data_IF_808599286671
#
_entry.id   IF_808599286671
#
_cell.length_a   1.000
_cell.length_b   1.000
_cell.length_c   1.000
_cell.angle_alpha   90.00
_cell.angle_beta   90.00
_cell.angle_gamma   90.00
#
_symmetry.space_group_name_H-M   'P 1'
#
loop_
_entity.id
_entity.type
_entity.pdbx_description
1 polymer ?
#
# COMPACT_ATOMS: atom_id res chain seq x y z
N UNK A 1 8.29 27.22 -11.95
CA UNK A 1 7.54 25.93 -12.15
C UNK A 1 7.47 24.63 -10.96
N UNK A 2 6.07 24.51 -11.28
CA UNK A 2 5.72 23.86 -9.37
C UNK A 2 5.84 22.24 -10.01
N UNK A 3 6.58 21.86 -8.91
CA UNK A 3 7.17 20.18 -9.06
C UNK A 3 5.84 19.51 -8.65
N UNK A 4 5.97 18.49 -9.05
CA UNK A 4 4.73 17.38 -9.25
C UNK A 4 5.24 16.93 -8.02
N UNK A 5 4.44 16.94 -7.07
CA UNK A 5 4.14 16.47 -5.55
C UNK A 5 3.53 14.73 -5.69
N UNK A 6 3.13 14.48 -6.69
CA UNK A 6 2.43 13.09 -6.96
C UNK A 6 2.38 12.91 -8.53
N UNK A 7 2.47 11.31 -8.30
CA UNK A 7 2.08 10.52 -10.13
C UNK A 7 0.47 10.02 -9.87
N UNK A 8 0.09 9.80 -11.22
CA UNK A 8 -1.67 9.28 -11.75
C UNK A 8 -1.35 8.29 -12.18
N UNK A 9 -1.65 6.90 -11.54
CA UNK A 9 -1.59 5.92 -12.26
C UNK A 9 -3.26 5.18 -12.36
N UNK A 10 -4.04 5.03 -13.11
CA UNK A 10 -5.30 4.54 -13.11
C UNK A 10 -6.60 5.68 -12.66
N UNK A 11 -6.20 6.92 -12.89
CA UNK A 11 -6.93 8.16 -12.35
C UNK A 11 -6.75 7.92 -10.50
N UNK A 12 -5.66 7.15 -10.01
CA UNK A 12 -5.58 7.49 -8.53
C UNK A 12 -3.86 8.28 -8.45
N UNK A 13 -4.31 9.05 -7.67
CA UNK A 13 -3.22 9.88 -7.51
C UNK A 13 -1.86 9.32 -6.17
N UNK A 14 -1.19 8.88 -6.53
CA UNK A 14 -0.08 8.44 -5.43
C UNK A 14 1.30 8.94 -5.13
N UNK A 15 1.93 9.03 -4.05
CA UNK A 15 2.92 9.95 -3.87
C UNK A 15 3.95 9.72 -4.46
N UNK A 16 4.59 10.58 -5.07
CA UNK A 16 6.33 10.95 -5.85
C UNK A 16 7.35 9.80 -5.92
N UNK A 17 7.47 9.46 -4.75
CA UNK A 17 7.98 8.90 -3.84
C UNK A 17 7.94 6.87 -4.58
N UNK A 18 6.43 6.50 -4.33
CA UNK A 18 5.85 5.59 -4.52
C UNK A 18 6.42 4.55 -5.49
N UNK A 19 6.64 3.19 -5.53
CA UNK A 19 7.99 2.70 -7.23
C UNK A 19 5.87 2.23 -7.51
N UNK A 20 6.61 3.05 -9.12
CA UNK A 20 5.49 2.44 -9.93
C UNK A 20 5.01 1.36 -9.94
N UNK A 21 5.43 -0.16 -9.81
CA UNK A 21 5.24 -1.44 -9.36
C UNK A 21 4.14 -1.89 -7.79
N UNK A 22 4.48 -0.96 -7.13
CA UNK A 22 3.64 -0.81 -5.88
C UNK A 22 2.46 0.12 -6.34
N UNK A 23 2.00 0.82 -7.23
CA UNK A 23 0.98 1.36 -7.74
C UNK A 23 0.18 0.71 -8.37
N UNK A 24 0.97 -0.25 -9.29
CA UNK A 24 0.11 -0.73 -9.88
C UNK A 24 -0.57 -1.86 -9.34
N UNK A 25 0.29 -2.59 -8.21
CA UNK A 25 -0.29 -4.05 -7.40
C UNK A 25 -1.43 -3.38 -6.83
N UNK A 26 -1.38 -1.67 -5.87
CA UNK A 26 -2.82 -1.57 -5.25
C UNK A 26 -3.60 -1.38 -6.44
N UNK A 27 -3.41 -0.69 -7.58
CA UNK A 27 -4.23 -0.93 -8.63
C UNK A 27 -5.23 -2.10 -9.21
N UNK A 28 -4.07 -3.33 -8.80
CA UNK A 28 -4.83 -4.62 -9.18
C UNK A 28 -5.92 -4.93 -7.85
N UNK A 29 -5.14 -4.68 -6.88
CA UNK A 29 -5.74 -5.21 -5.34
C UNK A 29 -7.70 -4.24 -4.93
N UNK A 30 -7.24 -3.27 -5.76
CA UNK A 30 -8.50 -2.01 -5.60
C UNK A 30 -9.51 -3.01 -6.89
N UNK A 31 -9.29 -3.35 -7.75
CA UNK A 31 -10.64 -3.47 -8.31
C UNK A 31 -10.87 -5.20 -8.37
N UNK A 32 -10.07 -6.24 -7.92
CA UNK A 32 -10.42 -7.43 -7.80
C UNK A 32 -10.49 -7.24 -6.18
N UNK A 33 -10.95 -6.40 -5.61
CA UNK A 33 -11.58 -6.25 -4.33
C UNK A 33 -10.96 -7.16 -3.36
N UNK A 34 -9.91 -7.63 -2.88
CA UNK A 34 -8.99 -8.38 -2.10
C UNK A 34 -8.53 -7.93 -0.95
N UNK A 35 -8.86 -8.41 0.00
CA UNK A 35 -8.93 -7.98 1.19
C UNK A 35 -7.36 -8.11 2.14
N UNK A 36 -6.73 -7.02 2.23
CA UNK A 36 -5.32 -6.97 1.78
C UNK A 36 -5.35 -6.71 3.85
N UNK A 37 -3.69 -6.52 4.53
CA UNK A 37 -2.67 -6.21 5.33
C UNK A 37 -2.16 -5.76 5.01
N UNK A 38 -1.75 -4.44 4.88
CA UNK A 38 -0.25 -3.72 4.91
C UNK A 38 0.58 -3.46 6.29
N UNK A 39 2.07 -3.28 6.17
CA UNK A 39 2.82 -3.35 6.50
C UNK A 39 3.23 -2.09 6.31
N UNK A 40 3.01 -0.96 7.48
CA UNK A 40 4.23 0.19 7.31
C UNK A 40 5.08 0.20 7.63
N UNK A 41 6.14 0.84 7.37
CA UNK A 41 7.94 1.18 7.86
C UNK A 41 8.54 2.20 7.11
N UNK A 42 9.68 2.13 7.13
CA UNK A 42 10.94 2.93 6.54
C UNK A 42 10.68 2.02 5.70
N UNK A 43 10.60 2.78 4.02
CA UNK A 43 11.03 1.78 3.16
C UNK A 43 12.45 1.60 2.77
N UNK A 44 13.43 2.59 3.13
CA UNK A 44 14.90 2.88 2.76
C UNK A 44 15.72 1.72 3.90
N UNK A 45 15.02 1.42 5.06
CA UNK A 45 15.77 0.62 5.95
C UNK A 45 14.77 -1.22 6.16
N UNK A 46 13.50 -0.56 5.54
CA UNK A 46 13.04 -2.16 5.99
C UNK A 46 12.10 -2.30 7.17
N UNK A 47 12.60 -1.25 8.16
CA UNK A 47 11.74 -1.49 8.99
C UNK A 47 10.80 -1.31 9.35
N UNK A 48 9.88 -2.16 10.16
CA UNK A 48 8.58 -1.91 9.94
C UNK A 48 8.18 -0.78 11.59
N UNK A 49 6.92 -0.31 11.66
CA UNK A 49 6.48 0.48 12.15
C UNK A 49 5.70 -0.43 13.48
N UNK A 50 5.67 -1.72 13.37
CA UNK A 50 4.81 -2.99 14.08
C UNK A 50 3.20 -2.19 14.57
N UNK A 51 2.23 -0.90 13.13
CA UNK A 51 1.22 -0.74 13.72
C UNK A 51 0.23 -1.93 13.56
N UNK A 52 -0.57 -1.72 14.27
CA UNK A 52 -2.05 -3.12 14.64
C UNK A 52 -3.25 -2.58 14.56
N UNK A 53 -3.15 -1.26 14.15
CA UNK A 53 -4.90 -0.61 13.95
C UNK A 53 -4.72 -0.48 12.36
N UNK A 54 -5.92 -0.47 11.84
CA UNK A 54 -5.94 0.67 10.55
C UNK A 54 -5.00 0.21 9.53
N UNK A 55 -5.00 -0.97 9.52
CA UNK A 55 -3.60 -1.55 8.33
C UNK A 55 -4.61 -3.05 7.49
N UNK A 56 -5.62 -3.15 7.93
CA UNK A 56 -6.28 -4.30 7.31
C UNK A 56 -8.04 -4.09 6.39
N UNK A 57 -7.61 -3.98 5.03
CA UNK A 57 -8.83 -3.34 4.22
C UNK A 57 -8.70 -3.92 3.24
N UNK A 58 -10.00 -3.36 2.48
CA UNK A 58 -10.13 -3.62 0.93
C UNK A 58 -9.46 -2.04 0.29
N UNK A 59 -8.98 -2.27 -0.70
CA UNK A 59 -8.35 -0.64 -1.21
C UNK A 59 -9.76 -0.24 -2.37
N UNK A 60 -9.89 1.01 -2.01
CA UNK A 60 -11.42 1.99 -1.80
C UNK A 60 -10.64 3.51 -3.06
N UNK A 61 -11.61 4.33 -3.50
CA UNK A 61 -10.95 5.46 -3.87
C UNK A 61 -11.35 6.68 -3.59
N UNK A 62 -11.03 7.50 -3.42
CA UNK A 62 -11.87 8.90 -3.02
C UNK A 62 -12.74 9.45 -4.39
N UNK A 63 -13.45 10.26 -4.24
CA UNK A 63 -14.09 10.88 -5.16
C UNK A 63 -13.86 12.00 -5.42
N UNK A 64 -12.61 12.62 -4.60
CA UNK A 64 -12.54 14.11 -4.79
C UNK A 64 -11.89 14.36 -6.32
N UNK A 65 -11.40 15.74 -6.46
CA UNK A 65 -10.62 15.74 -7.68
C UNK A 65 -9.29 15.23 -8.16
N UNK A 66 -8.51 15.08 -6.95
CA UNK A 66 -7.25 14.29 -6.89
C UNK A 66 -7.23 13.04 -6.08
N UNK A 67 -8.11 12.00 -7.39
CA UNK A 67 -8.84 10.52 -6.02
C UNK A 67 -7.50 9.96 -5.71
N UNK A 68 -7.64 9.23 -4.52
CA UNK A 68 -6.56 9.05 -3.76
C UNK A 68 -6.66 7.62 -3.62
N UNK A 69 -5.81 6.35 -2.70
CA UNK A 69 -6.30 5.22 -2.45
C UNK A 69 -6.61 5.09 -0.66
N UNK A 70 -7.71 4.46 -0.39
CA UNK A 70 -8.00 4.42 0.77
C UNK A 70 -8.21 3.31 1.11
N UNK A 71 -8.00 3.01 2.65
CA UNK A 71 -8.54 1.78 3.24
C UNK A 71 -9.30 1.57 4.11
N UNK A 72 -10.27 0.66 3.46
CA UNK A 72 -11.96 0.51 3.32
C UNK A 72 -11.59 -0.29 4.80
N UNK A 73 -12.49 -0.34 6.07
CA UNK A 73 -12.02 -1.62 6.15
C UNK A 73 -12.88 -2.37 6.47
N UNK A 74 -14.05 -2.37 6.28
CA UNK A 74 -15.48 -3.70 5.74
C UNK A 74 -16.04 -3.11 5.01
N UNK A 75 -17.01 -3.41 4.49
CA UNK A 75 -18.17 -3.26 3.16
C UNK A 75 -19.03 -2.63 3.68
N UNK A 76 -19.21 -2.30 4.91
CA UNK A 76 -20.31 -1.75 5.88
C UNK A 76 -19.66 0.08 5.66
N UNK A 77 -18.34 0.19 5.67
CA UNK A 77 -17.28 1.54 5.58
C UNK A 77 -17.68 2.26 4.91
N UNK A 78 -18.29 3.41 4.70
CA UNK A 78 -18.75 4.20 3.62
C UNK A 78 -17.46 4.97 3.35
N UNK A 79 -16.22 4.78 3.66
CA UNK A 79 -15.15 5.37 3.39
C UNK A 79 -13.72 4.85 4.48
N UNK A 80 -12.32 5.16 4.47
CA UNK A 80 -11.64 4.66 5.24
C UNK A 80 -10.34 5.47 4.87
N UNK A 81 -9.10 5.43 5.44
CA UNK A 81 -8.12 6.26 5.84
C UNK A 81 -7.30 6.33 4.31
N UNK A 82 -6.87 7.40 4.02
CA UNK A 82 -5.76 7.54 2.98
C UNK A 82 -4.68 6.65 3.12
N UNK A 83 -4.51 5.73 2.47
CA UNK A 83 -3.13 4.84 2.14
C UNK A 83 -1.82 5.27 2.11
N UNK A 84 -1.21 5.10 3.49
CA UNK A 84 0.40 6.09 2.85
C UNK A 84 1.43 5.23 2.47
N UNK A 85 1.06 5.50 0.73
CA UNK A 85 2.02 4.31 0.03
C UNK A 85 3.26 4.49 0.27
N UNK A 86 4.20 5.82 -0.17
CA UNK A 86 5.47 5.47 0.04
C UNK A 86 5.93 4.77 1.31
N UNK A 87 5.27 4.73 2.80
CA UNK A 87 5.52 3.84 3.56
C UNK A 87 5.68 2.59 3.70
N UNK A 88 4.96 2.05 2.41
CA UNK A 88 4.63 0.33 2.69
C UNK A 88 5.27 -0.30 2.31
N UNK A 89 6.26 -1.47 3.56
CA UNK A 89 7.06 -2.30 3.49
C UNK A 89 6.69 -3.77 2.77
N UNK A 90 5.55 -4.17 3.33
CA UNK A 90 5.11 -5.23 2.13
C UNK A 90 3.55 -4.74 2.45
N UNK A 91 2.75 -6.03 1.82
CA UNK A 91 1.41 -6.27 1.87
C UNK A 91 1.45 -7.85 1.50
N UNK A 92 0.31 -8.09 2.06
CA UNK A 92 -0.24 -9.85 2.55
C UNK A 92 -1.59 -9.75 2.17
N UNK A 93 -2.07 -11.07 1.84
CA UNK A 93 -3.55 -11.01 2.21
C UNK A 93 -3.96 -11.19 3.40
N UNK A 94 -5.34 -10.70 3.88
CA UNK A 94 -5.81 -10.51 5.36
C UNK A 94 -5.97 -12.15 5.44
N UNK A 95 -6.29 -12.76 4.94
CA UNK A 95 -6.63 -14.45 5.14
C UNK A 95 -5.78 -15.74 4.70
N UNK A 96 -5.64 -16.24 5.43
CA UNK A 96 -5.06 -17.57 4.54
C UNK A 96 -5.15 -17.70 3.25
N UNK A 97 -4.41 -18.35 2.43
CA UNK A 97 -2.82 -18.46 2.61
C UNK A 97 -1.35 -17.26 2.72
N UNK A 98 -2.51 -15.87 3.11
CA UNK A 98 -1.62 -14.87 3.48
C UNK A 98 -0.54 -14.59 2.19
N UNK A 99 -1.07 -14.32 1.31
CA UNK A 99 -0.10 -14.28 0.01
C UNK A 99 0.34 -13.20 -0.20
N UNK A 100 1.63 -13.00 -0.45
CA UNK A 100 2.80 -11.94 -0.44
C UNK A 100 2.25 -10.99 -1.55
N UNK A 101 1.82 -10.08 -1.91
CA UNK A 101 1.93 -9.32 -3.09
C UNK A 101 3.46 -8.16 -3.11
N UNK A 102 3.28 -7.64 -2.17
CA UNK A 102 4.76 -6.78 -2.19
C UNK A 102 5.69 -6.90 -1.24
N UNK A 103 6.69 -6.45 -1.23
CA UNK A 103 7.79 -6.18 -0.34
C UNK A 103 8.67 -5.32 -0.68
N UNK A 104 9.00 -4.34 -0.22
CA UNK A 104 10.16 -3.24 -0.07
C UNK A 104 11.71 -4.17 -0.73
N UNK A 105 12.48 -2.85 -1.63
CA UNK A 105 13.79 -3.63 -1.45
C UNK A 105 14.59 -3.98 -0.57
N UNK A 106 14.41 -2.71 0.34
CA UNK A 106 15.47 -3.12 1.65
C UNK A 106 14.90 -4.32 2.65
N UNK A 107 13.71 -4.14 2.77
CA UNK A 107 12.96 -5.38 3.17
C UNK A 107 13.70 -6.72 3.00
N UNK A 108 13.68 -7.33 1.65
CA UNK A 108 13.89 -8.55 0.84
C UNK A 108 15.50 -8.36 0.82
N UNK A 109 16.16 -7.48 0.98
CA UNK A 109 17.73 -7.47 0.93
C UNK A 109 18.15 -8.14 2.38
N UNK A 110 16.98 -7.32 3.26
CA UNK A 110 18.09 -7.70 4.94
C UNK A 110 17.46 -9.55 5.17
N UNK A 111 15.91 -10.05 4.44
CA UNK A 111 16.15 -11.18 4.69
C UNK A 111 16.68 -12.13 3.70
N UNK A 112 17.37 -11.33 3.13
CA UNK A 112 18.15 -12.35 2.50
C UNK A 112 19.74 -12.95 3.28
N UNK A 113 20.15 -11.80 3.68
CA UNK A 113 21.13 -11.56 4.58
C UNK A 113 20.98 -12.10 5.92
N UNK A 114 19.99 -12.23 6.47
CA UNK A 114 19.45 -13.19 7.88
C UNK A 114 19.51 -14.71 7.27
N UNK A 115 19.51 -15.27 6.07
CA UNK A 115 18.85 -16.68 5.78
C UNK A 115 20.16 -17.72 5.25
N UNK A 116 20.93 -16.67 5.32
CA UNK A 116 22.65 -16.82 4.62
C UNK A 116 23.29 -17.22 6.07
#
# INVERSE_FOLDING_TARGET
>A
MMERKYQVINNTSYHIETPRDLCLILEILRNDKTRIKLNYGDVKTGKSWEDKYDITGTIGRSTGTSKIPLLIHNIRSLGGGAILDHCIIEITESRKPYRKFYTCKALQQKRKLNND
#
